data_IF_456175002673
#
_entry.id   IF_456175002673
#
_cell.length_a   1.000
_cell.length_b   1.000
_cell.length_c   1.000
_cell.angle_alpha   90.00
_cell.angle_beta   90.00
_cell.angle_gamma   90.00
#
_symmetry.space_group_name_H-M   'P 1'
#
loop_
_entity.id
_entity.type
_entity.pdbx_description
1 polymer ?
#
# COMPACT_ATOMS: atom_id res chain seq x y z
N UNK A 1 -55.27 20.15 -29.87
CA UNK A 1 -54.39 19.75 -29.89
C UNK A 1 -54.48 18.64 -28.32
N UNK A 2 -54.82 17.28 -28.05
CA UNK A 2 -54.95 16.66 -27.10
C UNK A 2 -54.57 16.23 -26.27
N UNK A 3 -54.81 17.24 -24.99
CA UNK A 3 -54.90 16.66 -23.44
C UNK A 3 -53.89 15.08 -23.03
N UNK A 4 -54.40 14.32 -23.93
CA UNK A 4 -53.75 12.89 -23.74
C UNK A 4 -52.65 12.60 -24.08
N UNK A 5 -51.58 13.64 -24.87
CA UNK A 5 -50.12 13.66 -25.24
C UNK A 5 -49.24 14.08 -24.05
N UNK A 6 -49.53 15.14 -23.37
CA UNK A 6 -49.20 15.47 -22.54
C UNK A 6 -48.65 15.05 -21.23
N UNK A 7 -49.51 13.89 -20.58
CA UNK A 7 -49.60 13.38 -19.48
C UNK A 7 -48.57 11.83 -19.88
N UNK A 8 -48.10 11.23 -21.19
CA UNK A 8 -47.48 10.55 -21.60
C UNK A 8 -45.66 10.86 -21.53
N UNK A 9 -45.19 12.39 -21.30
CA UNK A 9 -44.14 12.65 -21.45
C UNK A 9 -43.34 12.58 -20.15
N UNK A 10 -44.53 12.75 -19.01
CA UNK A 10 -44.17 12.95 -17.72
C UNK A 10 -43.83 11.74 -16.64
N UNK A 11 -44.07 10.46 -17.60
CA UNK A 11 -44.14 9.10 -16.68
C UNK A 11 -43.12 8.39 -17.10
N UNK A 12 -41.82 9.28 -18.06
CA UNK A 12 -40.67 8.51 -18.36
C UNK A 12 -39.86 8.68 -17.94
N UNK A 13 -39.42 9.72 -16.54
CA UNK A 13 -38.01 10.31 -16.05
C UNK A 13 -38.59 10.00 -14.92
N UNK A 14 -39.01 8.91 -14.34
CA UNK A 14 -38.16 8.54 -13.14
C UNK A 14 -38.13 7.08 -12.90
N UNK A 15 -37.13 6.44 -13.27
CA UNK A 15 -36.44 5.40 -12.92
C UNK A 15 -35.25 4.90 -13.16
N UNK A 16 -34.13 6.56 -13.48
CA UNK A 16 -33.17 5.81 -13.56
C UNK A 16 -32.66 5.62 -12.06
N UNK A 17 -32.36 4.58 -11.15
CA UNK A 17 -32.24 4.27 -10.19
C UNK A 17 -30.72 4.38 -10.46
N UNK A 18 -29.77 4.73 -9.99
CA UNK A 18 -28.23 5.00 -9.87
C UNK A 18 -27.99 3.49 -9.43
N UNK A 19 -28.03 2.79 -10.10
CA UNK A 19 -27.29 1.38 -9.45
C UNK A 19 -26.15 1.67 -8.46
N UNK A 20 -26.01 2.12 -7.54
CA UNK A 20 -24.85 1.99 -7.08
C UNK A 20 -24.48 0.49 -6.70
N UNK A 21 -23.79 0.27 -8.03
CA UNK A 21 -22.35 -0.72 -7.68
C UNK A 21 -21.68 -0.58 -6.28
N UNK A 22 -22.32 -1.49 -5.15
CA UNK A 22 -21.80 -1.87 -4.43
C UNK A 22 -20.59 -2.53 -4.83
N UNK A 23 -19.16 -1.98 -5.35
CA UNK A 23 -18.33 -2.85 -5.31
C UNK A 23 -18.10 -3.47 -3.93
N UNK A 24 -18.15 -4.74 -3.77
CA UNK A 24 -17.64 -4.74 -2.30
C UNK A 24 -16.13 -4.50 -1.92
N UNK A 25 -16.26 -3.99 -0.88
CA UNK A 25 -14.75 -3.08 -0.92
C UNK A 25 -14.23 -4.69 -0.36
N UNK A 26 -13.07 -5.29 -1.57
CA UNK A 26 -12.14 -6.49 -1.03
C UNK A 26 -10.84 -5.48 -0.57
N UNK A 27 -10.71 -5.50 0.56
CA UNK A 27 -9.75 -4.58 1.36
C UNK A 27 -8.92 -5.30 2.19
N UNK A 28 -8.17 -5.71 2.59
CA UNK A 28 -6.77 -6.39 3.25
C UNK A 28 -6.27 -5.48 4.39
N UNK A 29 -6.61 -5.22 5.26
CA UNK A 29 -6.63 -4.38 6.28
C UNK A 29 -6.12 -4.18 7.26
N UNK A 30 -4.93 -3.38 8.20
CA UNK A 30 -3.83 -3.96 9.07
C UNK A 30 -3.74 -2.44 9.76
N UNK A 31 -4.73 -2.38 10.96
CA UNK A 31 -4.08 -1.52 11.88
C UNK A 31 -3.08 -1.28 12.97
N UNK A 32 -2.87 -2.75 12.85
CA UNK A 32 -1.63 -2.71 13.60
C UNK A 32 -2.37 -2.97 15.39
N UNK A 33 -3.17 -2.21 15.67
CA UNK A 33 -3.81 -2.73 17.14
C UNK A 33 -3.78 -3.96 18.13
N UNK A 34 -3.58 -4.93 16.97
CA UNK A 34 -3.78 -6.06 17.46
C UNK A 34 -2.33 -6.62 17.31
N UNK A 35 -1.36 -7.54 17.72
CA UNK A 35 0.04 -7.60 17.85
C UNK A 35 -0.10 -9.15 16.82
N UNK A 36 -1.08 -9.99 16.97
CA UNK A 36 -1.38 -11.26 16.31
C UNK A 36 -0.87 -10.57 14.52
N UNK A 37 -2.23 -9.21 14.40
CA UNK A 37 -1.57 -9.09 12.88
C UNK A 37 0.12 -9.04 11.88
N UNK A 38 0.78 -9.38 13.03
CA UNK A 38 2.57 -9.63 12.93
C UNK A 38 2.54 -10.97 12.07
N UNK A 39 1.58 -12.32 12.63
CA UNK A 39 1.52 -13.19 12.09
C UNK A 39 1.36 -13.41 10.64
N UNK A 40 0.65 -12.32 10.75
CA UNK A 40 0.31 -12.57 8.37
C UNK A 40 1.57 -12.00 7.60
N UNK A 41 2.42 -11.49 8.26
CA UNK A 41 3.96 -11.00 8.06
C UNK A 41 4.96 -12.18 7.57
N UNK A 42 5.57 -12.78 6.55
CA UNK A 42 6.59 -13.49 6.43
C UNK A 42 8.13 -11.67 6.47
N UNK A 43 8.97 -12.11 7.14
CA UNK A 43 10.40 -11.58 7.30
C UNK A 43 11.07 -11.88 6.35
N UNK A 44 11.53 -11.81 5.43
CA UNK A 44 12.50 -12.45 4.49
C UNK A 44 13.94 -11.53 4.74
N UNK A 45 14.14 -10.75 5.15
CA UNK A 45 15.44 -10.58 5.75
C UNK A 45 14.84 -9.03 6.96
N UNK A 46 16.18 -9.03 7.93
CA UNK A 46 15.74 -7.31 9.03
C UNK A 46 15.20 -8.41 10.12
N UNK A 47 13.94 -7.92 10.68
CA UNK A 47 13.03 -7.84 12.47
C UNK A 47 12.19 -7.22 11.81
N UNK A 48 10.95 -7.70 11.84
CA UNK A 48 8.86 -7.08 11.89
C UNK A 48 8.78 -7.33 13.55
N UNK A 49 8.47 -6.35 14.04
CA UNK A 49 7.84 -6.30 15.43
C UNK A 49 6.32 -5.46 14.72
N UNK A 50 5.47 -5.63 15.87
CA UNK A 50 4.14 -4.57 16.04
C UNK A 50 4.65 -4.02 17.59
N UNK A 51 4.93 -2.68 17.41
CA UNK A 51 5.09 -1.95 18.60
C UNK A 51 4.20 -0.04 18.27
N UNK A 52 3.26 0.23 19.45
CA UNK A 52 2.59 1.13 19.59
C UNK A 52 1.47 1.31 18.60
N UNK A 53 1.17 0.03 18.27
CA UNK A 53 -0.40 0.14 16.96
C UNK A 53 0.34 0.58 15.52
N UNK A 54 1.69 0.06 15.07
CA UNK A 54 2.53 0.21 13.99
C UNK A 54 3.36 -0.93 13.47
N UNK A 55 3.65 -1.78 12.47
CA UNK A 55 4.17 -2.19 12.11
C UNK A 55 5.76 -1.64 11.71
N UNK A 56 6.96 -2.07 12.76
CA UNK A 56 8.15 -1.59 12.87
C UNK A 56 9.01 -2.89 12.05
N UNK A 57 9.17 -2.46 10.23
CA UNK A 57 10.65 -3.16 9.79
C UNK A 57 11.88 -2.10 10.14
N UNK A 58 13.34 -3.21 10.69
CA UNK A 58 13.99 -3.16 11.25
C UNK A 58 15.30 -3.45 10.35
N UNK A 59 15.95 -2.91 9.62
CA UNK A 59 17.12 -3.36 9.05
C UNK A 59 18.12 -2.15 9.06
N UNK A 60 19.50 -2.30 10.81
CA UNK A 60 20.54 -1.15 10.12
C UNK A 60 21.39 -1.79 10.12
N UNK A 61 21.36 -2.96 9.11
CA UNK A 61 23.09 -3.14 8.93
C UNK A 61 22.91 -2.66 6.91
N UNK A 62 24.18 -3.10 6.56
CA UNK A 62 23.76 -2.36 4.85
C UNK A 62 23.18 -3.63 3.91
N UNK A 63 21.86 -3.94 4.09
CA UNK A 63 21.01 -4.83 3.71
C UNK A 63 20.00 -4.25 3.64
N UNK A 64 18.65 -5.22 2.70
CA UNK A 64 17.64 -4.88 2.75
C UNK A 64 16.77 -5.71 4.16
N UNK A 65 16.57 -4.74 4.41
CA UNK A 65 15.08 -5.58 5.37
C UNK A 65 13.68 -5.31 4.29
N UNK A 66 13.19 -6.70 4.22
CA UNK A 66 11.66 -7.01 3.28
C UNK A 66 10.70 -7.45 4.64
N UNK A 67 9.89 -7.53 4.39
CA UNK A 67 8.57 -8.19 4.89
C UNK A 67 7.13 -8.06 4.40
N UNK A 68 6.49 -9.02 3.94
CA UNK A 68 5.89 -9.34 2.84
C UNK A 68 4.79 -10.03 3.55
N UNK A 69 3.35 -9.52 2.67
CA UNK A 69 2.20 -10.68 2.45
C UNK A 69 1.62 -10.73 1.36
N UNK A 70 0.68 -11.78 1.80
CA UNK A 70 0.07 -12.40 0.41
C UNK A 70 0.23 -13.14 -0.52
N UNK A 71 -0.24 -13.33 -1.58
CA UNK A 71 -0.29 -14.74 -2.10
C UNK A 71 0.82 -14.82 -3.48
N UNK A 72 1.36 -15.49 -4.12
CA UNK A 72 2.22 -15.51 -5.39
C UNK A 72 1.33 -15.20 -6.72
N UNK A 73 -0.11 -14.95 -6.54
CA UNK A 73 -0.79 -15.27 -7.64
C UNK A 73 -1.32 -13.76 -7.81
N UNK A 74 -0.96 -12.87 -6.67
CA UNK A 74 -1.01 -11.47 -7.01
C UNK A 74 -0.91 -10.84 -8.28
N UNK A 75 -2.10 -10.28 -8.68
CA UNK A 75 -1.53 -9.37 -10.15
C UNK A 75 -1.95 -7.89 -10.08
N UNK A 76 -3.17 -7.00 -10.03
CA UNK A 76 -3.30 -5.98 -9.75
C UNK A 76 -3.53 -5.23 -8.07
N UNK A 77 -2.80 -4.36 -8.14
CA UNK A 77 -3.14 -4.22 -6.76
C UNK A 77 -3.30 -2.39 -6.28
N UNK A 78 -3.69 -1.97 -5.25
CA UNK A 78 -3.60 -0.81 -4.83
C UNK A 78 -2.88 -1.34 -3.06
N UNK A 79 -1.53 -0.67 -3.20
CA UNK A 79 -1.19 -0.69 -1.41
C UNK A 79 -1.14 0.70 -1.04
N UNK A 80 -1.57 0.80 0.12
CA UNK A 80 -1.58 2.38 0.41
C UNK A 80 -1.26 2.49 2.15
N UNK A 81 -0.72 3.16 2.90
CA UNK A 81 -0.65 2.79 4.12
C UNK A 81 0.11 4.54 4.40
N UNK A 82 0.37 4.85 5.85
CA UNK A 82 1.28 5.67 6.42
C UNK A 82 2.12 5.07 7.30
N UNK A 83 3.31 5.99 6.20
CA UNK A 83 4.99 5.41 6.51
C UNK A 83 5.85 6.81 7.38
N UNK A 84 6.52 6.37 8.53
CA UNK A 84 7.22 6.88 8.70
C UNK A 84 8.56 6.34 8.93
N UNK A 85 9.59 7.49 9.00
CA UNK A 85 11.39 6.71 8.66
C UNK A 85 11.87 7.26 10.17
N UNK A 86 11.80 6.15 11.12
CA UNK A 86 12.39 6.74 12.23
C UNK A 86 13.95 6.94 12.24
N UNK A 87 14.67 5.94 11.47
CA UNK A 87 15.91 5.93 11.70
C UNK A 87 16.21 5.43 9.60
N UNK A 88 17.47 6.23 9.23
CA UNK A 88 17.81 6.04 7.83
C UNK A 88 19.20 6.64 8.00
N UNK A 89 20.12 6.69 6.88
CA UNK A 89 20.91 7.29 6.31
C UNK A 89 21.70 7.15 5.09
N UNK A 90 21.06 6.61 4.06
CA UNK A 90 20.84 6.84 2.89
C UNK A 90 19.60 6.45 1.78
N UNK A 91 18.46 5.39 2.17
CA UNK A 91 18.03 5.02 1.53
C UNK A 91 16.94 4.31 3.17
N UNK A 92 15.80 4.99 3.18
CA UNK A 92 14.95 4.00 2.34
C UNK A 92 13.74 3.46 3.36
N UNK A 93 12.64 3.90 2.31
CA UNK A 93 11.22 3.26 3.29
C UNK A 93 9.98 3.16 1.54
N UNK A 94 9.79 2.00 1.51
CA UNK A 94 9.32 2.04 0.09
C UNK A 94 8.44 0.56 0.28
N UNK A 95 7.72 -0.01 -1.25
CA UNK A 95 7.22 -0.85 -1.50
C UNK A 95 7.76 -2.26 -1.97
N UNK A 96 7.86 -3.38 -1.88
CA UNK A 96 8.45 -4.23 -2.90
C UNK A 96 6.44 -5.07 -3.38
N UNK A 97 6.45 -5.34 -4.86
CA UNK A 97 5.28 -5.81 -5.56
C UNK A 97 5.92 -6.76 -6.09
N UNK A 98 5.22 -7.75 -6.53
CA UNK A 98 5.46 -9.13 -7.97
C UNK A 98 6.39 -9.89 -7.15
N UNK A 99 6.89 -10.06 -5.84
CA UNK A 99 7.63 -10.80 -5.18
C UNK A 99 7.70 -12.03 -5.62
N UNK A 100 8.06 -12.61 -5.99
CA UNK A 100 8.21 -14.25 -6.84
C UNK A 100 9.22 -15.34 -6.09
N UNK A 101 10.48 -14.14 -5.57
CA UNK A 101 11.44 -14.92 -4.59
C UNK A 101 12.18 -14.07 -4.09
N UNK A 102 12.98 -14.15 -3.05
CA UNK A 102 13.60 -13.45 -2.65
C UNK A 102 15.36 -12.48 -3.27
N UNK A 103 15.18 -13.12 -4.18
CA UNK A 103 15.94 -12.56 -5.64
C UNK A 103 15.18 -12.05 -6.95
N UNK A 104 13.44 -12.05 -6.77
CA UNK A 104 13.09 -11.73 -7.85
C UNK A 104 11.79 -10.80 -7.66
N UNK A 105 12.18 -9.65 -7.49
CA UNK A 105 10.92 -8.55 -7.46
C UNK A 105 11.10 -7.24 -7.84
N UNK A 106 10.27 -6.39 -7.66
CA UNK A 106 10.01 -4.76 -7.89
C UNK A 106 9.81 -4.24 -6.67
N UNK A 107 10.78 -3.11 -6.16
CA UNK A 107 10.63 -1.95 -5.28
C UNK A 107 10.44 -0.28 -5.86
N UNK A 108 9.90 0.02 -5.13
CA UNK A 108 9.60 1.64 -4.96
C UNK A 108 10.46 2.20 -3.30
N UNK A 109 10.98 3.17 -3.98
CA UNK A 109 11.99 3.42 -2.40
C UNK A 109 11.82 4.95 -2.37
N UNK A 110 11.44 5.74 -1.33
CA UNK A 110 11.73 6.80 -1.02
C UNK A 110 12.93 7.31 -0.22
N UNK A 111 13.59 8.17 -0.72
CA UNK A 111 15.10 7.73 -0.46
C UNK A 111 15.71 8.99 0.54
N UNK A 112 16.08 9.00 1.17
CA UNK A 112 16.87 10.17 1.77
C UNK A 112 18.40 11.38 1.10
N UNK A 113 18.26 10.54 0.12
CA UNK A 113 18.94 11.40 -0.70
C UNK A 113 18.56 11.83 -2.03
N UNK A 114 17.36 12.44 -1.51
CA UNK A 114 16.49 13.40 -2.06
C UNK A 114 15.85 13.34 -3.36
N UNK A 115 15.48 11.21 -3.55
CA UNK A 115 15.08 11.28 -4.65
C UNK A 115 13.56 10.22 -4.32
N UNK A 116 12.79 9.85 -4.91
CA UNK A 116 11.87 8.55 -5.10
C UNK A 116 12.50 7.50 -6.28
N UNK A 117 12.50 6.69 -6.47
CA UNK A 117 12.54 5.57 -7.59
C UNK A 117 12.46 4.58 -7.34
N UNK A 118 12.02 4.40 -8.97
CA UNK A 118 11.67 2.52 -9.30
C UNK A 118 12.94 1.69 -9.25
N UNK A 119 13.40 0.43 -8.97
CA UNK A 119 14.13 0.16 -9.03
C UNK A 119 13.41 -2.12 -9.50
N UNK A 120 14.43 -2.91 -9.42
CA UNK A 120 13.79 -4.31 -9.26
C UNK A 120 15.38 -5.05 -9.12
N UNK A 121 15.06 -6.56 -8.52
CA UNK A 121 16.01 -7.55 -8.63
C UNK A 121 15.47 -8.66 -9.28
N UNK A 122 16.15 -8.83 -10.38
CA UNK A 122 15.71 -9.61 -11.66
C UNK A 122 16.84 -10.91 -11.26
N UNK A 123 15.73 -12.31 -10.73
CA UNK A 123 17.43 -13.51 -10.70
C UNK A 123 18.92 -12.95 -9.90
N UNK A 124 18.33 -11.88 -9.10
CA UNK A 124 19.31 -11.72 -8.60
C UNK A 124 20.41 -10.56 -9.07
N UNK A 125 20.32 -10.25 -9.98
CA UNK A 125 20.64 -8.97 -10.58
C UNK A 125 19.49 -7.76 -10.63
N UNK A 126 20.17 -6.58 -9.91
CA UNK A 126 19.86 -5.14 -9.69
C UNK A 126 19.71 -4.68 -10.97
N UNK A 127 18.53 -4.23 -11.67
CA UNK A 127 18.40 -3.56 -12.33
C UNK A 127 19.12 -1.96 -12.23
N UNK A 128 20.02 -1.36 -13.37
CA UNK A 128 20.35 -0.18 -13.07
C UNK A 128 21.47 -0.27 -11.89
N UNK A 129 22.36 -1.32 -11.69
CA UNK A 129 22.96 -1.60 -10.30
C UNK A 129 22.45 -1.23 -9.02
N UNK A 130 21.29 -1.10 -8.67
CA UNK A 130 20.74 -0.88 -7.88
C UNK A 130 20.24 0.39 -7.57
N UNK A 131 20.89 1.45 -8.61
CA UNK A 131 19.93 2.84 -8.79
C UNK A 131 18.99 2.88 -9.06
N UNK A 132 18.47 4.38 -8.58
CA UNK A 132 16.55 4.43 -8.93
C UNK A 132 16.89 4.31 -10.83
N UNK A 133 16.00 4.11 -10.96
CA UNK A 133 15.40 4.54 -12.75
C UNK A 133 13.74 5.30 -12.84
N UNK A 134 14.75 6.40 -13.73
CA UNK A 134 13.89 7.93 -13.77
C UNK A 134 13.39 8.42 -12.18
N UNK A 135 14.46 8.61 -11.54
CA UNK A 135 14.34 9.41 -10.06
C UNK A 135 13.34 10.49 -10.36
N UNK A 136 12.57 10.60 -9.33
CA UNK A 136 11.96 12.00 -8.57
C UNK A 136 12.19 12.75 -7.55
N UNK A 137 12.99 14.05 -7.54
CA UNK A 137 13.14 14.86 -6.40
C UNK A 137 12.33 14.42 -5.37
N UNK A 138 12.25 14.16 -4.22
CA UNK A 138 11.61 14.10 -2.99
C UNK A 138 12.54 14.53 -1.78
N UNK A 139 12.47 15.09 -1.26
CA UNK A 139 12.98 15.21 0.50
C UNK A 139 12.28 14.53 1.58
N UNK A 140 12.83 13.10 2.51
CA UNK A 140 12.54 12.74 3.10
C UNK A 140 12.91 12.93 4.14
N UNK A 141 12.20 13.33 5.44
CA UNK A 141 12.43 13.93 6.50
C UNK A 141 12.43 12.94 7.64
N UNK A 142 13.27 12.19 8.29
CA UNK A 142 13.47 11.38 9.55
C UNK A 142 12.03 11.93 10.65
N UNK A 143 11.21 10.72 11.19
CA UNK A 143 10.09 11.07 12.19
C UNK A 143 8.77 11.72 11.68
N UNK A 144 8.67 11.95 10.13
CA UNK A 144 7.81 12.39 9.54
C UNK A 144 6.67 11.97 8.91
N UNK A 145 5.84 11.60 9.25
CA UNK A 145 4.74 10.41 8.45
C UNK A 145 4.34 11.23 7.14
N UNK A 146 4.54 10.08 6.05
CA UNK A 146 4.02 10.03 5.12
C UNK A 146 2.87 9.46 4.46
N UNK A 147 1.79 9.56 3.58
CA UNK A 147 1.08 8.77 3.18
C UNK A 147 1.62 8.11 1.56
N UNK A 148 1.76 7.05 1.54
CA UNK A 148 2.22 6.23 0.50
C UNK A 148 0.99 5.21 -0.05
N UNK A 149 1.48 5.47 -1.57
CA UNK A 149 0.09 4.85 -2.52
C UNK A 149 0.80 4.49 -3.34
N UNK A 150 1.25 3.02 -3.77
CA UNK A 150 1.27 2.45 -4.95
C UNK A 150 -0.15 1.60 -5.97
N UNK A 151 -0.10 1.79 -7.11
CA UNK A 151 -1.36 1.21 -8.03
C UNK A 151 -0.50 0.27 -9.22
N UNK A 152 -0.43 -0.88 -9.29
CA UNK A 152 -0.23 -1.71 -10.08
C UNK A 152 -1.39 -2.47 -10.94
N UNK A 153 -1.39 -1.86 -12.30
CA UNK A 153 -1.87 -2.41 -13.05
C UNK A 153 -1.23 -3.01 -14.73
N UNK A 154 -1.50 -4.29 -14.96
CA UNK A 154 -0.63 -5.09 -16.12
C UNK A 154 0.44 -4.84 -15.71
N UNK A 155 1.05 -4.31 -16.86
CA UNK A 155 3.23 -3.71 -16.62
C UNK A 155 3.31 -2.55 -15.74
N UNK A 156 1.85 -1.49 -15.61
CA UNK A 156 2.62 -0.33 -15.13
C UNK A 156 2.37 -0.15 -13.70
N UNK A 157 2.70 0.25 -12.80
CA UNK A 157 2.73 1.32 -11.85
C UNK A 157 3.38 2.60 -11.50
N UNK A 158 2.14 3.35 -10.29
CA UNK A 158 2.22 4.52 -10.52
C UNK A 158 2.23 4.63 -8.48
N UNK A 159 3.25 5.72 -8.81
CA UNK A 159 3.34 6.08 -6.78
C UNK A 159 3.16 7.57 -7.09
N UNK A 160 2.66 7.19 -5.24
CA UNK A 160 2.09 8.51 -5.10
C UNK A 160 2.54 8.97 -3.73
N UNK A 161 2.78 10.07 -2.93
CA UNK A 161 3.30 10.59 -1.98
C UNK A 161 2.13 11.71 -1.09
N UNK A 162 1.74 11.24 -0.32
CA UNK A 162 0.97 12.44 0.08
C UNK A 162 -0.04 13.05 -0.88
N UNK A 163 -0.94 12.01 -1.99
CA UNK A 163 -1.64 12.43 -2.89
C UNK A 163 -1.01 13.05 -3.86
N UNK A 164 -0.03 13.45 -3.56
CA UNK A 164 1.02 14.24 -5.04
C UNK A 164 1.61 12.68 -6.21
N UNK A 165 1.82 12.85 -7.23
CA UNK A 165 1.76 11.85 -7.85
C UNK A 165 3.60 11.84 -8.43
N UNK A 166 4.07 11.24 -8.01
CA UNK A 166 5.53 10.95 -7.87
C UNK A 166 6.42 9.69 -9.37
N UNK A 167 5.64 9.55 -10.04
CA UNK A 167 5.58 9.24 -11.38
C UNK A 167 5.21 7.99 -11.73
N UNK A 168 5.98 7.63 -13.28
CA UNK A 168 5.10 6.03 -13.30
C UNK A 168 5.91 5.10 -13.97
N UNK A 169 5.67 3.84 -13.99
CA UNK A 169 6.96 3.05 -14.78
C UNK A 169 6.23 2.15 -15.20
N UNK A 170 6.84 1.57 -16.43
CA UNK A 170 6.56 0.33 -17.03
C UNK A 170 7.48 -0.88 -16.94
N UNK A 171 7.22 -2.46 -16.62
CA UNK A 171 7.92 -3.01 -16.56
C UNK A 171 7.27 -4.96 -16.71
N UNK A 172 7.40 -5.53 -17.69
CA UNK A 172 6.77 -6.57 -17.98
C UNK A 172 7.65 -7.96 -17.90
N UNK A 173 8.61 -7.99 -16.81
CA UNK A 173 9.12 -9.23 -16.87
C UNK A 173 8.84 -10.02 -15.56
N UNK A 174 7.69 -8.86 -14.35
CA UNK A 174 7.06 -9.61 -13.34
C UNK A 174 5.48 -9.46 -13.82
N UNK A 175 4.96 -10.54 -13.80
CA UNK A 175 3.51 -10.15 -13.48
C UNK A 175 3.00 -10.80 -12.45
N UNK A 176 3.55 -11.40 -11.42
CA UNK A 176 2.59 -11.81 -10.25
C UNK A 176 3.51 -11.99 -8.98
N UNK A 177 3.09 -12.06 -7.48
CA UNK A 177 4.03 -11.86 -6.42
C UNK A 177 3.27 -11.48 -5.25
N UNK A 178 4.04 -11.46 -4.43
CA UNK A 178 3.44 -11.42 -3.14
C UNK A 178 3.87 -9.39 -3.25
N UNK A 179 3.32 -8.98 -1.82
CA UNK A 179 3.73 -7.50 -1.73
C UNK A 179 4.29 -6.90 -0.16
N UNK A 180 4.81 -6.35 -0.32
CA UNK A 180 4.87 -5.79 1.41
C UNK A 180 5.75 -4.58 0.98
N UNK A 181 6.42 -4.42 2.32
CA UNK A 181 7.22 -3.31 2.97
C UNK A 181 8.76 -3.37 3.10
N UNK A 182 9.31 -2.52 2.42
CA UNK A 182 11.36 -2.35 2.34
C UNK A 182 11.76 -1.37 3.30
N UNK A 183 12.88 -1.70 3.76
CA UNK A 183 13.70 -0.86 4.05
C UNK A 183 15.21 -1.27 3.56
N UNK A 184 16.39 -0.01 3.58
CA UNK A 184 17.51 -0.15 2.95
C UNK A 184 18.83 0.33 4.02
N UNK A 185 19.14 -0.28 5.49
CA UNK A 185 20.12 0.09 6.41
C UNK A 185 19.01 0.79 7.35
N UNK A 186 18.18 1.16 7.02
CA UNK A 186 16.71 2.06 7.95
C UNK A 186 15.96 1.01 9.15
N UNK A 187 14.87 1.93 9.57
CA UNK A 187 13.97 1.85 10.45
C UNK A 187 13.00 2.52 10.06
N UNK A 188 11.50 1.52 9.62
CA UNK A 188 10.53 1.80 9.26
C UNK A 188 9.44 1.25 10.26
N UNK A 189 8.50 2.53 10.52
CA UNK A 189 6.94 2.64 11.16
C UNK A 189 5.92 2.46 10.01
N UNK A 190 5.22 1.56 9.69
CA UNK A 190 4.06 1.49 8.84
C UNK A 190 2.46 0.87 9.36
N UNK A 191 1.72 2.45 9.70
CA UNK A 191 0.40 2.02 9.99
C UNK A 191 -0.58 2.13 8.83
N UNK A 192 -1.86 1.84 9.43
CA UNK A 192 -2.97 1.90 8.54
C UNK A 192 -2.87 1.52 6.99
N UNK A 193 -2.56 0.41 7.40
CA UNK A 193 -2.03 -0.79 5.58
C UNK A 193 -3.40 -1.27 4.96
N UNK A 194 -3.70 -0.99 3.78
CA UNK A 194 -4.72 -0.72 3.04
C UNK A 194 -4.35 -1.95 1.44
N UNK A 195 -4.63 -2.90 1.35
CA UNK A 195 -4.34 -3.15 0.22
C UNK A 195 -5.74 -4.06 -0.32
N UNK A 196 -6.02 -3.89 -1.88
CA UNK A 196 -6.92 -3.46 -2.57
C UNK A 196 -6.47 -4.43 -4.19
N UNK A 197 -7.16 -5.49 -4.58
CA UNK A 197 -6.81 -5.82 -5.76
C UNK A 197 -7.76 -6.99 -6.34
N UNK A 198 -7.90 -7.90 -7.37
CA UNK A 198 -8.22 -8.61 -7.58
C UNK A 198 -8.01 -10.04 -7.05
N UNK A 199 -8.93 -10.87 -6.45
CA UNK A 199 -7.92 -11.84 -5.89
C UNK A 199 -7.47 -11.80 -4.23
N UNK A 200 -7.15 -10.47 -3.86
CA UNK A 200 -6.95 -10.07 -2.45
C UNK A 200 -8.13 -10.34 -1.73
N UNK A 201 -8.03 -10.96 -0.57
CA UNK A 201 -9.04 -11.41 0.56
C UNK A 201 -9.30 -9.88 1.29
N UNK A 202 -10.89 -10.04 1.22
CA UNK A 202 -10.77 -8.95 2.65
C UNK A 202 -10.99 -9.45 3.96
N UNK A 203 -9.86 -8.12 4.80
CA UNK A 203 -10.44 -8.39 6.18
C UNK A 203 -11.83 -7.89 6.53
N UNK A 204 -12.67 -8.67 6.97
CA UNK A 204 -13.98 -8.14 7.44
C UNK A 204 -13.45 -6.87 8.45
N UNK A 205 -13.25 -5.58 8.17
CA UNK A 205 -13.37 -4.70 9.32
C UNK A 205 -14.11 -4.52 10.25
N UNK A 206 -13.94 -5.38 11.23
CA UNK A 206 -15.26 -5.52 12.66
C UNK A 206 -15.54 -4.06 12.90
N UNK A 207 -16.47 -3.20 12.11
CA UNK A 207 -16.91 -2.09 12.29
C UNK A 207 -17.37 -1.62 13.92
N UNK A 208 -18.29 -3.29 13.87
CA UNK A 208 -18.90 -2.82 14.89
C UNK A 208 -17.71 -2.26 16.46
N UNK A 209 -16.94 -3.18 16.50
CA UNK A 209 -16.01 -2.88 17.69
C UNK A 209 -15.69 -2.06 17.72
N UNK A 210 -14.91 -1.16 16.19
CA UNK A 210 -14.83 0.14 16.92
C UNK A 210 -15.80 1.38 16.55
N UNK A 211 -16.77 1.26 16.69
CA UNK A 211 -17.99 1.69 17.16
C UNK A 211 -18.20 1.95 18.83
N UNK A 212 -18.51 0.58 18.90
CA UNK A 212 -17.95 -0.25 20.72
C UNK A 212 -16.85 0.94 21.30
N UNK A 213 -15.99 0.43 21.13
CA UNK A 213 -14.85 1.59 21.69
C UNK A 213 -14.99 2.96 21.20
N UNK A 214 -15.43 3.32 20.25
CA UNK A 214 -15.46 5.17 20.18
C UNK A 214 -16.77 5.75 21.07
N UNK A 215 -17.67 4.66 21.42
CA UNK A 215 -18.74 5.50 22.18
C UNK A 215 -18.31 4.76 23.80
N UNK A 216 -17.39 3.67 24.28
CA UNK A 216 -16.71 3.88 25.75
C UNK A 216 -16.40 4.99 25.56
N UNK A 217 -15.43 5.60 25.34
CA UNK A 217 -14.51 6.57 25.67
C UNK A 217 -15.24 8.08 25.63
N UNK A 218 -16.52 8.30 25.00
CA UNK A 218 -16.93 9.23 25.03
C UNK A 218 -18.10 9.31 26.56
N UNK A 219 -18.42 7.96 27.07
CA UNK A 219 -19.36 8.17 28.21
C UNK A 219 -18.13 8.35 29.36
N UNK A 220 -17.51 8.02 29.38
CA UNK A 220 -16.08 8.23 30.33
C UNK A 220 -15.33 10.00 30.61
N UNK A 221 -15.66 10.45 29.74
CA UNK A 221 -15.22 11.62 29.53
C UNK A 221 -16.42 12.96 29.93
N UNK A 222 -17.71 11.93 30.37
CA UNK A 222 -18.43 13.48 31.65
C UNK A 222 -18.47 13.14 33.00
#
# INVERSE_FOLDING_TARGET
>A
MNKAKKVLVELLIAAVFPAILTCPAWALFYDFEDDNQASDWQVLDGAGTIEDGRYILNNTDSSSGIAVIGDMSWTDCVIKCKATLLQGSQDNMGFVWRLAANNLFYVISVRMDQAIGYCGCINGAWMNGGSPINPVPFSTEVETEYELELIVEGNHAQFFVDGEDMGEWEDDQLETGMIGIRVWSAIMAVDDLDVNGPGIPSTAVDSQGKLAATWGRIKFDQ
#
